data_IF_024829997359
#
_entry.id   IF_024829997359
#
_cell.length_a   1.000
_cell.length_b   1.000
_cell.length_c   1.000
_cell.angle_alpha   90.00
_cell.angle_beta   90.00
_cell.angle_gamma   90.00
#
_symmetry.space_group_name_H-M   'P 1'
#
loop_
_entity.id
_entity.type
_entity.pdbx_description
1 polymer ?
#
# COMPACT_ATOMS: atom_id res chain seq x y z
N UNK A 1 46.06 38.95 -7.72
CA UNK A 1 47.51 38.41 -8.17
C UNK A 1 47.47 36.30 -8.48
N UNK A 2 47.81 36.58 -9.31
CA UNK A 2 48.91 36.22 -9.94
C UNK A 2 49.56 34.24 -10.20
N UNK A 3 49.23 34.26 -11.06
CA UNK A 3 50.40 34.02 -12.36
C UNK A 3 50.77 32.27 -12.16
N UNK A 4 50.56 31.60 -12.99
CA UNK A 4 51.14 31.19 -14.29
C UNK A 4 52.55 30.43 -14.08
N UNK A 5 52.26 29.11 -15.22
CA UNK A 5 53.18 28.84 -16.17
C UNK A 5 53.00 27.24 -16.09
N UNK A 6 52.86 26.36 -17.37
CA UNK A 6 53.57 25.97 -18.41
C UNK A 6 55.24 25.44 -18.34
N UNK A 7 55.17 24.66 -18.74
CA UNK A 7 54.98 23.97 -19.75
C UNK A 7 56.09 23.01 -20.20
N UNK A 8 55.77 22.18 -21.11
CA UNK A 8 56.71 21.48 -22.15
C UNK A 8 57.05 20.12 -21.63
N UNK A 9 57.07 18.84 -22.72
CA UNK A 9 57.15 18.82 -24.11
C UNK A 9 58.71 17.87 -24.37
N UNK A 10 59.25 16.83 -24.17
CA UNK A 10 60.39 16.42 -25.04
C UNK A 10 60.13 15.11 -25.21
N UNK A 11 60.22 14.65 -26.78
CA UNK A 11 60.10 13.48 -27.31
C UNK A 11 61.68 13.07 -27.82
N UNK A 12 61.38 11.81 -27.71
CA UNK A 12 62.58 10.83 -28.51
C UNK A 12 62.28 9.59 -28.81
N UNK A 13 61.91 8.99 -29.58
CA UNK A 13 62.63 7.95 -31.03
C UNK A 13 63.49 7.38 -30.83
N UNK A 14 62.86 5.72 -31.31
CA UNK A 14 63.52 5.32 -32.07
C UNK A 14 64.53 4.33 -32.01
N UNK A 15 64.48 2.91 -31.93
CA UNK A 15 65.11 2.20 -32.62
C UNK A 15 65.08 0.49 -32.25
N UNK A 16 64.23 -0.17 -33.20
CA UNK A 16 64.79 -1.35 -33.96
C UNK A 16 65.82 -2.24 -32.96
N UNK A 17 65.03 -3.55 -33.22
CA UNK A 17 65.99 -4.72 -33.22
C UNK A 17 65.12 -6.08 -33.00
N UNK A 18 64.47 -6.77 -34.35
CA UNK A 18 64.57 -8.12 -34.40
C UNK A 18 64.21 -9.13 -33.65
N UNK A 19 63.44 -9.90 -33.95
CA UNK A 19 63.26 -11.46 -33.69
C UNK A 19 64.75 -12.66 -33.55
N UNK A 20 64.52 -13.58 -33.27
CA UNK A 20 63.35 -14.72 -33.49
C UNK A 20 62.48 -15.86 -32.51
N UNK A 21 61.77 -16.16 -32.81
CA UNK A 21 61.48 -17.47 -33.15
C UNK A 21 61.25 -18.42 -31.74
N UNK A 22 60.39 -19.28 -31.47
CA UNK A 22 59.47 -20.46 -31.29
C UNK A 22 60.15 -21.08 -30.59
N UNK A 23 59.49 -21.32 -29.31
CA UNK A 23 58.25 -22.76 -28.32
C UNK A 23 57.11 -22.70 -28.39
N UNK A 24 56.68 -23.47 -29.12
CA UNK A 24 55.44 -23.83 -28.85
C UNK A 24 55.15 -24.75 -27.69
N UNK A 25 53.81 -24.30 -26.63
CA UNK A 25 53.71 -25.50 -25.61
C UNK A 25 52.31 -25.04 -25.60
N UNK A 26 51.48 -26.31 -26.21
CA UNK A 26 50.38 -26.45 -25.95
C UNK A 26 50.28 -26.76 -24.82
N UNK A 27 49.52 -26.02 -23.85
CA UNK A 27 48.31 -26.28 -22.42
C UNK A 27 47.20 -26.21 -22.87
N UNK A 28 46.54 -26.95 -23.24
CA UNK A 28 45.17 -27.49 -23.04
C UNK A 28 44.48 -27.11 -21.64
N UNK A 29 44.98 -25.93 -21.14
CA UNK A 29 44.04 -25.99 -19.95
C UNK A 29 42.70 -25.48 -20.07
N UNK A 30 41.62 -26.57 -19.55
CA UNK A 30 40.54 -27.34 -19.54
C UNK A 30 39.88 -26.25 -18.45
N UNK A 31 39.34 -24.94 -19.26
CA UNK A 31 38.39 -23.64 -18.34
C UNK A 31 37.26 -24.84 -17.84
N UNK A 32 37.78 -25.93 -16.83
CA UNK A 32 36.11 -26.19 -16.49
C UNK A 32 35.31 -25.04 -16.02
N UNK A 33 34.73 -23.99 -16.91
CA UNK A 33 33.69 -22.88 -16.58
C UNK A 33 32.48 -23.58 -15.86
N UNK A 34 33.08 -23.48 -14.56
CA UNK A 34 31.66 -23.85 -13.11
C UNK A 34 30.22 -22.70 -13.54
N UNK A 35 29.85 -23.08 -14.57
CA UNK A 35 28.05 -22.57 -14.22
C UNK A 35 27.70 -22.51 -13.15
N UNK A 36 28.32 -21.14 -12.52
CA UNK A 36 27.13 -21.10 -11.29
C UNK A 36 25.98 -20.85 -11.61
N UNK A 37 24.93 -22.26 -11.30
CA UNK A 37 23.92 -21.87 -11.37
C UNK A 37 23.41 -20.56 -10.02
N UNK A 38 23.02 -19.29 -10.57
CA UNK A 38 22.32 -18.82 -10.00
C UNK A 38 21.15 -18.87 -9.05
N UNK A 39 20.58 -18.81 -7.71
CA UNK A 39 20.14 -19.19 -7.12
C UNK A 39 18.71 -19.02 -7.52
N UNK A 40 17.92 -19.96 -8.83
CA UNK A 40 16.53 -19.27 -9.57
C UNK A 40 15.40 -19.67 -8.57
N UNK A 41 16.10 -19.92 -7.76
CA UNK A 41 14.58 -19.77 -6.48
C UNK A 41 13.35 -19.34 -6.59
N UNK A 42 13.99 -17.85 -6.48
CA UNK A 42 12.81 -16.67 -5.97
C UNK A 42 11.74 -16.40 -6.64
N UNK A 43 11.64 -16.78 -7.81
CA UNK A 43 10.13 -16.13 -8.69
C UNK A 43 9.75 -17.70 -9.93
N UNK A 44 10.08 -18.81 -9.65
CA UNK A 44 9.17 -20.32 -9.59
C UNK A 44 7.70 -20.30 -9.76
N UNK A 45 6.99 -20.04 -10.31
CA UNK A 45 5.40 -20.06 -10.40
C UNK A 45 5.11 -21.52 -9.69
N UNK A 46 3.86 -21.37 -9.01
CA UNK A 46 3.75 -22.54 -8.05
C UNK A 46 2.37 -22.84 -8.53
N UNK A 47 2.12 -24.50 -8.08
CA UNK A 47 -0.08 -24.30 -8.39
C UNK A 47 0.03 -25.10 -6.59
N UNK A 48 -1.50 -24.51 -6.32
CA UNK A 48 -1.46 -24.44 -4.92
C UNK A 48 -2.95 -26.04 -5.35
N UNK A 49 -3.09 -26.98 -4.51
CA UNK A 49 -4.11 -27.63 -4.96
C UNK A 49 -4.27 -28.60 -3.09
N UNK A 50 -4.89 -27.53 -2.43
CA UNK A 50 -5.40 -27.88 -0.59
C UNK A 50 -7.04 -27.96 -1.16
N UNK A 51 -7.40 -28.97 -0.83
CA UNK A 51 -9.33 -29.78 -0.53
C UNK A 51 -9.59 -30.06 0.55
N UNK A 52 -10.12 -28.41 1.47
CA UNK A 52 -10.33 -29.27 2.61
C UNK A 52 -9.32 -29.23 3.89
N UNK A 53 -8.15 -28.68 3.25
CA UNK A 53 -6.89 -28.95 4.51
C UNK A 53 -6.83 -27.83 5.71
N UNK A 54 -6.35 -28.47 6.76
CA UNK A 54 -6.32 -27.79 7.86
C UNK A 54 -5.38 -26.35 7.41
N UNK A 55 -6.13 -25.23 8.17
CA UNK A 55 -5.26 -23.84 7.98
C UNK A 55 -3.78 -24.01 8.40
N UNK A 56 -3.49 -24.42 9.75
CA UNK A 56 -2.16 -24.76 10.12
C UNK A 56 -1.22 -25.64 8.77
N UNK A 57 -1.78 -26.88 8.39
CA UNK A 57 -1.06 -27.46 7.38
C UNK A 57 -0.88 -26.09 6.33
N UNK A 58 -1.49 -26.02 5.88
CA UNK A 58 -1.68 -24.75 4.70
C UNK A 58 -0.55 -23.53 5.26
N UNK A 59 -1.00 -22.94 6.26
CA UNK A 59 -0.26 -21.91 6.37
C UNK A 59 1.73 -22.74 6.52
N UNK A 60 2.07 -23.84 7.17
CA UNK A 60 2.97 -24.19 6.88
C UNK A 60 3.52 -24.58 5.71
N UNK A 61 3.15 -25.22 4.69
CA UNK A 61 3.63 -25.32 3.30
C UNK A 61 3.62 -24.06 3.03
N UNK A 62 2.47 -22.68 3.23
CA UNK A 62 2.66 -21.46 2.62
C UNK A 62 3.96 -20.95 2.99
N UNK A 63 4.86 -20.94 4.53
CA UNK A 63 5.71 -20.84 4.91
C UNK A 63 6.97 -21.31 4.08
N UNK A 64 7.05 -22.50 3.81
CA UNK A 64 8.37 -23.96 3.28
C UNK A 64 8.21 -22.55 2.06
N UNK A 65 6.88 -22.44 1.17
CA UNK A 65 6.67 -21.89 -0.05
C UNK A 65 7.53 -20.70 -0.54
N UNK A 66 6.97 -19.30 0.28
CA UNK A 66 6.98 -18.14 0.09
C UNK A 66 8.72 -18.47 0.69
N UNK A 67 9.11 -18.96 2.09
CA UNK A 67 10.72 -18.48 2.39
C UNK A 67 10.22 -17.72 3.82
N UNK A 68 9.05 -17.23 4.18
CA UNK A 68 8.82 -16.44 5.47
C UNK A 68 8.28 -17.36 6.96
N UNK A 69 8.47 -16.60 7.70
CA UNK A 69 8.77 -17.37 8.92
C UNK A 69 6.95 -17.23 9.65
N UNK A 70 6.30 -18.54 9.76
CA UNK A 70 5.29 -18.30 9.70
C UNK A 70 4.57 -18.84 11.29
N UNK A 71 4.28 -18.33 11.94
CA UNK A 71 3.23 -18.67 12.92
C UNK A 71 1.56 -18.63 13.47
N UNK A 72 1.01 -19.87 13.89
CA UNK A 72 -0.67 -19.76 13.41
C UNK A 72 -0.95 -19.67 15.55
N UNK A 73 -1.71 -19.11 15.51
CA UNK A 73 -2.33 -19.15 16.80
C UNK A 73 -2.98 -20.11 16.89
N UNK A 74 -3.56 -21.00 18.64
CA UNK A 74 -3.81 -21.99 18.65
C UNK A 74 -5.31 -22.06 18.28
N UNK A 75 -5.52 -20.93 18.45
CA UNK A 75 -7.18 -20.54 18.41
C UNK A 75 -7.85 -20.56 16.74
N UNK A 76 -6.78 -20.78 15.75
CA UNK A 76 -6.96 -20.96 14.59
C UNK A 76 -7.28 -22.31 13.99
N UNK A 77 -8.67 -22.29 13.66
CA UNK A 77 -9.48 -24.07 13.33
C UNK A 77 -9.94 -23.51 12.59
N UNK A 78 -10.07 -25.29 11.67
CA UNK A 78 -10.63 -24.76 10.35
C UNK A 78 -10.41 -25.63 9.16
N UNK A 79 -10.71 -25.36 7.71
CA UNK A 79 -10.41 -26.17 6.92
C UNK A 79 -10.40 -24.75 5.48
N UNK A 80 -9.31 -25.18 4.73
CA UNK A 80 -9.61 -24.20 3.49
C UNK A 80 -9.60 -25.03 2.28
N UNK A 81 -10.43 -24.81 1.24
CA UNK A 81 -9.56 -25.19 -0.09
C UNK A 81 -9.21 -24.13 -0.78
N UNK A 82 -7.75 -23.89 -1.45
CA UNK A 82 -6.82 -23.49 -2.32
C UNK A 82 -6.98 -24.39 -3.73
N UNK A 83 -7.27 -23.72 -4.35
CA UNK A 83 -7.02 -24.51 -6.11
C UNK A 83 -6.49 -23.51 -6.69
N UNK A 84 -5.69 -23.73 -7.86
CA UNK A 84 -5.11 -23.19 -9.15
C UNK A 84 -4.96 -24.35 -10.09
N UNK A 85 -5.27 -23.32 -11.10
CA UNK A 85 -5.84 -23.92 -12.35
C UNK A 85 -4.30 -23.87 -12.77
N UNK A 86 -3.73 -22.70 -12.97
CA UNK A 86 -2.67 -22.73 -13.50
C UNK A 86 -1.17 -21.89 -12.47
N UNK A 87 -0.05 -22.26 -12.65
CA UNK A 87 0.56 -21.85 -12.34
C UNK A 87 0.64 -20.33 -11.46
N UNK A 88 1.09 -20.00 -10.50
CA UNK A 88 0.92 -18.38 -9.85
C UNK A 88 2.36 -18.27 -8.95
N UNK A 89 2.21 -17.00 -9.33
CA UNK A 89 3.85 -16.62 -8.50
C UNK A 89 3.45 -16.40 -6.92
N UNK A 90 4.56 -16.55 -6.36
CA UNK A 90 4.30 -16.87 -4.75
C UNK A 90 3.93 -15.62 -4.31
N UNK A 91 3.48 -14.14 -4.41
CA UNK A 91 2.89 -13.30 -3.86
C UNK A 91 1.81 -13.70 -4.42
N UNK A 92 1.39 -14.11 -5.53
CA UNK A 92 0.01 -14.23 -5.99
C UNK A 92 -0.85 -15.31 -5.10
N UNK A 93 -0.05 -16.39 -4.83
CA UNK A 93 -0.43 -17.62 -3.92
C UNK A 93 -0.47 -17.02 -2.58
N UNK A 94 0.34 -16.20 -1.69
CA UNK A 94 -0.15 -15.36 -0.77
C UNK A 94 -0.98 -14.88 -0.84
N UNK A 95 -1.49 -14.09 -1.34
CA UNK A 95 -2.70 -12.62 -1.47
C UNK A 95 -4.06 -14.05 -1.65
N UNK A 96 -4.22 -15.32 -2.32
CA UNK A 96 -4.92 -16.37 -2.49
C UNK A 96 -5.44 -17.02 -0.98
N UNK A 97 -4.23 -17.19 -0.36
CA UNK A 97 -3.76 -17.63 0.92
C UNK A 97 -4.63 -16.94 2.16
N UNK A 98 -4.12 -15.54 1.83
CA UNK A 98 -4.99 -14.95 2.90
C UNK A 98 -6.38 -13.94 2.88
N UNK A 99 -6.78 -14.76 1.19
CA UNK A 99 -7.94 -14.68 1.26
C UNK A 99 -9.00 -15.16 1.69
N UNK A 100 -8.48 -16.70 1.16
CA UNK A 100 -9.21 -17.76 2.01
C UNK A 100 -9.52 -17.62 3.70
N UNK A 101 -8.28 -16.98 4.07
CA UNK A 101 -8.13 -16.88 5.34
C UNK A 101 -9.45 -16.17 6.00
N UNK A 102 -9.27 -14.84 5.08
CA UNK A 102 -10.09 -13.70 5.38
C UNK A 102 -11.54 -14.15 5.40
N UNK A 103 -12.26 -15.19 4.70
CA UNK A 103 -13.42 -16.15 4.34
C UNK A 103 -13.80 -17.24 5.59
N UNK A 104 -12.59 -17.50 6.57
CA UNK A 104 -13.02 -17.96 7.43
C UNK A 104 -12.76 -17.07 8.93
N UNK A 105 -12.69 -15.76 8.43
CA UNK A 105 -12.37 -14.34 10.02
C UNK A 105 -11.18 -14.83 10.49
N UNK A 106 -10.18 -15.45 9.74
CA UNK A 106 -8.58 -14.78 10.30
C UNK A 106 -7.90 -14.15 9.29
N UNK A 107 -7.03 -13.56 9.84
CA UNK A 107 -5.75 -12.34 8.98
C UNK A 107 -4.93 -13.44 9.09
N UNK A 108 -3.41 -12.52 8.56
CA UNK A 108 -1.95 -12.92 8.72
C UNK A 108 -1.56 -11.49 8.63
N UNK A 109 -0.78 -11.11 9.94
CA UNK A 109 0.25 -9.83 10.08
C UNK A 109 1.43 -10.05 10.52
N UNK A 110 1.81 -9.18 9.92
CA UNK A 110 3.78 -9.01 10.25
C UNK A 110 4.10 -8.29 11.38
N UNK A 111 5.10 -9.21 11.74
CA UNK A 111 5.44 -8.27 13.29
C UNK A 111 6.89 -8.59 12.96
N UNK A 112 7.97 -8.02 13.05
CA UNK A 112 9.09 -8.21 13.28
C UNK A 112 9.46 -9.29 11.88
N UNK A 113 8.98 -9.41 11.20
CA UNK A 113 9.73 -10.19 9.96
C UNK A 113 9.25 -11.25 10.31
N UNK A 114 8.44 -11.89 11.10
CA UNK A 114 7.34 -13.24 11.03
C UNK A 114 5.76 -12.85 11.16
N UNK A 115 5.43 -13.13 10.07
CA UNK A 115 4.02 -13.56 9.85
C UNK A 115 3.08 -14.36 11.01
N UNK A 116 2.12 -13.33 11.93
CA UNK A 116 1.49 -14.57 12.42
C UNK A 116 -0.30 -14.43 12.46
N UNK A 117 -0.75 -15.93 11.75
CA UNK A 117 -2.06 -16.01 11.13
C UNK A 117 -2.65 -16.03 12.85
N UNK A 118 -4.12 -15.39 12.93
CA UNK A 118 -4.63 -14.94 13.99
C UNK A 118 -6.19 -15.12 13.58
N UNK A 119 -7.43 -14.69 14.50
CA UNK A 119 -8.28 -13.95 14.63
C UNK A 119 -8.53 -12.60 14.39
N UNK A 120 -9.21 -12.22 12.79
CA UNK A 120 -9.29 -11.06 12.64
C UNK A 120 -9.61 -9.62 13.73
N UNK A 121 -10.52 -10.11 14.92
CA UNK A 121 -10.39 -9.49 16.07
C UNK A 121 -9.53 -8.99 16.78
N UNK A 122 -8.58 -9.77 16.83
CA UNK A 122 -7.63 -9.73 16.93
C UNK A 122 -6.19 -8.93 16.35
N UNK A 123 -6.34 -9.32 15.10
CA UNK A 123 -5.16 -8.30 14.30
C UNK A 123 -5.32 -7.03 14.67
N UNK A 124 -6.33 -5.93 14.56
CA UNK A 124 -6.51 -4.51 15.16
C UNK A 124 -5.35 -3.92 15.78
N UNK A 125 -5.18 -5.32 16.96
CA UNK A 125 -4.29 -4.47 18.27
C UNK A 125 -3.24 -4.92 17.57
N UNK A 126 -2.69 -5.80 16.74
CA UNK A 126 -1.67 -6.07 16.52
C UNK A 126 -0.86 -5.58 14.94
N UNK A 127 -1.57 -4.86 14.22
CA UNK A 127 -0.99 -4.23 12.99
C UNK A 127 -0.54 -3.07 13.60
N UNK A 128 1.14 -3.28 13.05
CA UNK A 128 1.99 -2.51 13.58
C UNK A 128 2.15 -0.66 12.18
N UNK A 129 1.33 -0.77 11.40
CA UNK A 129 1.19 -0.09 10.31
C UNK A 129 0.15 1.03 10.48
N UNK A 130 0.69 2.24 10.61
CA UNK A 130 -0.55 3.65 10.87
C UNK A 130 0.25 4.27 9.66
N UNK A 131 -0.95 4.45 9.02
CA UNK A 131 -0.62 5.85 7.89
C UNK A 131 -1.61 6.98 7.96
N UNK A 132 -0.56 8.05 7.89
CA UNK A 132 -1.77 8.96 7.88
C UNK A 132 -1.83 9.97 6.09
N UNK A 133 -3.07 10.22 6.33
CA UNK A 133 -3.52 10.63 4.77
C UNK A 133 -4.17 11.82 5.01
N UNK A 134 -3.88 12.78 3.74
CA UNK A 134 -4.62 14.55 3.84
C UNK A 134 -5.65 14.27 2.79
N UNK A 135 -6.78 14.23 2.74
CA UNK A 135 -7.58 14.13 1.32
C UNK A 135 -7.75 12.71 0.51
N UNK A 136 -7.35 11.63 1.52
CA UNK A 136 -7.80 10.41 0.81
C UNK A 136 -6.63 9.79 -0.24
N UNK A 137 -5.39 10.11 -0.12
CA UNK A 137 -4.69 9.73 -0.64
C UNK A 137 -3.81 8.08 -0.03
N UNK A 138 -3.66 7.37 -1.37
CA UNK A 138 -3.79 5.93 -0.81
C UNK A 138 -2.62 5.51 0.09
N UNK A 139 -2.85 4.75 1.05
CA UNK A 139 -1.52 4.01 1.91
C UNK A 139 -1.29 2.94 1.11
N UNK A 140 0.09 2.94 0.74
CA UNK A 140 0.92 1.94 0.41
C UNK A 140 0.60 0.55 1.41
N UNK A 141 0.34 -0.10 0.99
CA UNK A 141 -0.02 -1.84 2.38
C UNK A 141 -0.87 -2.73 0.59
N UNK A 142 -0.15 -3.78 1.29
CA UNK A 142 -0.61 -5.14 0.30
C UNK A 142 -2.14 -5.18 0.80
N UNK A 143 -3.24 -5.42 -0.07
CA UNK A 143 -4.65 -5.37 -0.11
C UNK A 143 -5.34 -5.83 0.56
N UNK A 144 -4.66 -7.28 1.75
CA UNK A 144 -5.38 -7.86 2.39
C UNK A 144 -4.23 -7.89 4.14
N UNK A 145 -4.23 -6.68 4.29
CA UNK A 145 -3.31 -6.47 5.61
C UNK A 145 -4.50 -5.43 6.27
N UNK A 146 -4.35 -5.79 7.32
CA UNK A 146 -5.24 -4.92 8.51
C UNK A 146 -4.00 -3.58 8.48
N UNK A 147 -4.62 -2.33 8.46
CA UNK A 147 -3.88 -1.07 9.18
C UNK A 147 -4.58 -0.20 9.46
N UNK A 148 -4.01 0.78 10.08
CA UNK A 148 -4.74 1.95 10.63
C UNK A 148 -4.49 3.38 9.77
N UNK A 149 -5.52 4.21 9.05
CA UNK A 149 -5.28 5.16 8.70
C UNK A 149 -5.65 6.15 9.38
N UNK A 150 -5.44 7.36 9.33
CA UNK A 150 -5.95 8.67 9.57
C UNK A 150 -6.53 9.42 8.72
N UNK A 151 -7.50 10.15 8.38
CA UNK A 151 -7.64 10.78 7.61
C UNK A 151 -8.25 11.75 7.83
N UNK A 152 -7.58 13.03 7.41
CA UNK A 152 -8.11 14.89 7.66
C UNK A 152 -9.13 14.92 6.78
N UNK A 153 -10.20 15.47 7.21
CA UNK A 153 -10.93 16.57 6.23
C UNK A 153 -10.86 17.90 6.37
N UNK A 154 -10.99 18.52 4.92
CA UNK A 154 -10.88 19.41 4.91
C UNK A 154 -12.11 20.72 5.56
N UNK A 155 -13.39 19.98 4.71
CA UNK A 155 -14.50 20.69 4.30
C UNK A 155 -15.50 20.14 5.27
N UNK A 156 -15.77 18.77 5.27
CA UNK A 156 -16.87 17.94 6.17
C UNK A 156 -16.40 17.74 7.25
N UNK A 157 -17.58 17.47 8.15
CA UNK A 157 -17.36 17.39 9.66
C UNK A 157 -17.26 15.84 9.41
N UNK A 158 -16.22 15.42 10.09
CA UNK A 158 -15.84 13.81 10.66
C UNK A 158 -17.49 13.41 11.24
N UNK A 159 -17.78 13.89 12.34
CA UNK A 159 -18.73 13.29 12.84
C UNK A 159 -20.01 13.06 11.93
N UNK A 160 -20.19 14.06 10.53
CA UNK A 160 -21.27 13.20 9.81
C UNK A 160 -21.01 11.96 9.22
N UNK A 161 -19.90 11.94 8.93
CA UNK A 161 -18.96 11.07 7.85
C UNK A 161 -19.46 9.48 8.52
N UNK A 162 -19.21 9.75 10.02
CA UNK A 162 -19.39 7.65 10.42
C UNK A 162 -20.56 7.04 9.97
N UNK A 163 -21.76 7.76 10.39
CA UNK A 163 -22.84 6.97 10.23
C UNK A 163 -23.27 6.46 8.45
N UNK A 164 -22.38 7.05 7.65
CA UNK A 164 -22.53 6.52 6.11
C UNK A 164 -21.37 5.74 6.23
N UNK A 165 -20.29 5.90 6.64
CA UNK A 165 -19.17 5.17 6.43
C UNK A 165 -19.18 3.70 7.18
N UNK A 166 -19.66 3.91 8.35
CA UNK A 166 -19.56 2.59 9.09
C UNK A 166 -20.42 1.35 9.02
N UNK A 167 -21.56 1.15 7.92
CA UNK A 167 -21.80 -0.44 6.84
C UNK A 167 -20.47 -0.28 6.24
N UNK A 168 -19.52 0.27 5.47
CA UNK A 168 -19.05 -0.05 4.22
C UNK A 168 -17.73 -0.38 5.39
N UNK A 169 -17.29 -0.28 6.27
CA UNK A 169 -16.42 -0.86 7.52
C UNK A 169 -16.24 -2.56 7.83
N UNK A 170 -15.47 -3.42 7.45
CA UNK A 170 -15.44 -4.71 7.91
C UNK A 170 -16.31 -4.51 9.42
N UNK A 171 -16.91 -5.81 10.10
CA UNK A 171 -17.26 -6.24 11.32
C UNK A 171 -16.59 -6.07 12.41
N UNK A 172 -15.38 -6.57 12.13
CA UNK A 172 -14.64 -6.71 13.11
C UNK A 172 -13.64 -5.25 13.24
N UNK A 173 -13.73 -4.50 12.59
CA UNK A 173 -13.04 -3.05 12.45
C UNK A 173 -13.50 -2.15 12.75
N UNK A 174 -13.01 -0.54 12.83
CA UNK A 174 -13.06 -0.04 13.89
C UNK A 174 -12.68 1.54 12.82
N UNK A 175 -13.99 2.57 13.30
CA UNK A 175 -14.01 3.88 12.69
C UNK A 175 -14.30 4.91 14.10
N UNK A 176 -13.60 5.83 13.67
CA UNK A 176 -13.49 6.45 15.49
C UNK A 176 -13.23 8.30 14.51
N UNK A 177 -13.53 9.18 15.49
CA UNK A 177 -13.39 10.36 15.19
C UNK A 177 -12.50 10.97 16.43
N UNK A 178 -11.88 11.81 15.37
CA UNK A 178 -10.87 12.81 16.43
C UNK A 178 -11.81 14.18 15.81
N UNK A 179 -12.19 14.84 17.03
CA UNK A 179 -13.21 16.32 16.48
C UNK A 179 -12.19 17.39 16.98
N UNK A 180 -11.07 16.85 17.52
CA UNK A 180 -10.09 18.28 17.95
C UNK A 180 -9.29 18.74 16.30
N UNK A 181 -9.32 17.90 15.75
CA UNK A 181 -8.08 17.86 14.07
C UNK A 181 -9.43 17.33 12.93
N UNK A 182 -10.55 17.69 13.57
CA UNK A 182 -11.66 16.81 12.21
C UNK A 182 -10.91 16.19 11.20
N UNK A 183 -10.66 14.82 11.80
CA UNK A 183 -10.10 13.59 11.27
C UNK A 183 -10.66 12.21 11.33
N UNK A 184 -11.24 11.26 11.04
CA UNK A 184 -11.59 9.97 11.05
C UNK A 184 -9.95 8.87 11.44
N UNK A 185 -10.10 8.38 12.08
CA UNK A 185 -8.98 7.23 12.35
C UNK A 185 -10.18 5.71 12.08
N UNK A 186 -9.62 5.29 10.65
CA UNK A 186 -10.13 3.90 10.57
C UNK A 186 -9.45 2.91 10.81
N UNK A 187 -9.60 1.80 11.22
CA UNK A 187 -8.59 0.34 11.19
C UNK A 187 -9.70 -0.26 10.07
N UNK A 188 -8.82 -0.69 8.91
CA UNK A 188 -9.74 -2.27 7.87
C UNK A 188 -8.65 -2.26 7.28
N UNK A 189 -8.72 -3.54 6.27
CA UNK A 189 -8.02 -3.60 5.36
C UNK A 189 -8.10 -2.90 4.49
N UNK A 190 -6.56 -2.85 3.84
CA UNK A 190 -6.07 -1.96 2.76
C UNK A 190 -6.53 -1.66 1.83
N UNK A 191 -7.22 -2.08 1.11
CA UNK A 191 -8.28 -2.28 -0.06
C UNK A 191 -9.44 -1.61 0.33
N UNK A 192 -10.24 -1.95 1.17
CA UNK A 192 -11.04 -1.51 1.62
C UNK A 192 -11.17 0.12 2.25
N UNK A 193 -9.80 0.23 2.51
CA UNK A 193 -9.52 1.46 3.22
C UNK A 193 -9.08 2.24 1.89
N UNK A 194 -8.53 1.97 0.78
CA UNK A 194 -8.44 2.71 -0.23
C UNK A 194 -9.91 3.13 -1.08
N UNK A 195 -10.52 2.27 -1.41
CA UNK A 195 -11.90 2.59 -1.30
C UNK A 195 -13.08 3.58 -0.69
N UNK A 196 -13.02 3.62 0.96
CA UNK A 196 -13.34 4.51 1.64
C UNK A 196 -12.84 5.58 1.48
N UNK A 197 -11.18 6.03 1.40
CA UNK A 197 -11.00 7.50 1.17
C UNK A 197 -10.83 7.91 -0.50
N UNK A 198 -11.43 7.11 -1.62
CA UNK A 198 -12.27 7.60 -2.74
C UNK A 198 -13.56 8.72 -2.64
N UNK A 199 -14.58 7.96 -1.65
CA UNK A 199 -15.80 7.81 -1.05
C UNK A 199 -15.47 8.97 -0.19
N UNK A 200 -14.65 9.28 0.49
CA UNK A 200 -14.25 10.69 1.43
C UNK A 200 -13.58 11.76 0.40
N UNK A 201 -12.71 11.10 -0.54
CA UNK A 201 -12.56 12.28 -1.06
C UNK A 201 -13.36 12.61 -1.90
N UNK A 202 -14.85 12.67 -2.49
CA UNK A 202 -15.86 12.56 -3.64
C UNK A 202 -16.19 13.89 -2.55
N UNK A 203 -17.10 13.28 -0.72
CA UNK A 203 -18.29 14.17 -0.16
C UNK A 203 -17.29 15.27 0.27
N UNK A 204 -15.70 15.38 0.67
CA UNK A 204 -15.40 16.40 1.43
C UNK A 204 -14.61 17.37 0.33
N UNK A 205 -15.71 17.94 -0.04
CA UNK A 205 -15.33 19.15 -1.39
C UNK A 205 -16.10 20.11 -0.27
N UNK A 206 -15.57 21.81 -1.34
CA UNK A 206 -15.93 22.51 -0.93
C UNK A 206 -17.49 22.84 -0.80
N UNK A 207 -18.02 23.76 0.05
CA UNK A 207 -18.95 23.85 -0.40
C UNK A 207 -19.15 24.63 -1.60
N UNK A 208 -20.14 24.49 -2.57
CA UNK A 208 -20.47 25.21 -3.54
C UNK A 208 -21.21 26.79 -3.32
N UNK A 209 -20.55 27.55 -2.53
CA UNK A 209 -21.02 28.97 -2.15
C UNK A 209 -20.76 29.69 -3.26
N UNK A 210 -21.64 29.43 -4.25
CA UNK A 210 -21.63 30.27 -4.96
C UNK A 210 -22.22 31.98 -4.84
N UNK A 211 -20.97 32.73 -4.15
CA UNK A 211 -21.00 33.77 -3.53
C UNK A 211 -21.16 34.87 -4.88
N UNK A 212 -22.60 35.15 -5.24
CA UNK A 212 -22.32 36.55 -6.43
C UNK A 212 -22.49 38.10 -5.58
N UNK A 213 -21.64 38.36 -6.23
CA UNK A 213 -21.23 39.71 -5.75
C UNK A 213 -21.99 40.70 -6.68
N UNK A 214 -23.36 41.23 -5.81
CA UNK A 214 -24.29 42.01 -7.17
C UNK A 214 -23.78 43.96 -6.36
N UNK A 215 -22.87 44.14 -7.38
CA UNK A 215 -22.46 45.24 -6.97
C UNK A 215 -23.99 46.79 -7.40
N UNK A 216 -24.48 47.25 -6.05
CA UNK A 216 -25.57 48.13 -5.96
C UNK A 216 -25.14 49.18 -6.29
N UNK A 217 -25.94 50.04 -7.51
CA UNK A 217 -25.80 51.65 -7.70
C UNK A 217 -26.58 51.95 -6.92
N UNK A 218 -27.79 52.13 -6.73
CA UNK A 218 -28.52 53.13 -6.30
C UNK A 218 -29.27 52.59 -4.52
N UNK A 219 -29.31 52.12 -4.27
CA UNK A 219 -29.44 51.13 -2.65
C UNK A 219 -28.66 51.40 -2.27
N UNK A 220 -28.17 51.28 -0.58
CA UNK A 220 -27.49 50.87 0.53
C UNK A 220 -27.54 49.08 0.89
N UNK A 221 -26.61 48.47 0.84
CA UNK A 221 -26.85 47.04 0.98
C UNK A 221 -27.36 46.97 2.58
N UNK A 222 -26.91 47.41 3.28
CA UNK A 222 -27.77 47.53 4.58
C UNK A 222 -29.17 47.98 4.38
N UNK A 223 -29.91 48.76 3.88
CA UNK A 223 -31.21 48.59 3.94
C UNK A 223 -31.87 47.35 2.77
N UNK A 224 -31.25 46.82 1.92
CA UNK A 224 -32.02 46.29 0.85
C UNK A 224 -31.59 44.46 1.88
N UNK A 225 -30.57 44.40 2.21
CA UNK A 225 -30.25 43.05 2.87
C UNK A 225 -31.37 42.17 3.50
N UNK A 226 -32.01 43.45 4.50
CA UNK A 226 -32.98 43.16 5.79
C UNK A 226 -35.14 41.74 4.37
N UNK A 227 -34.51 43.56 3.49
CA UNK A 227 -36.12 42.91 2.54
C UNK A 227 -35.55 41.70 1.39
N UNK A 228 -34.31 41.49 1.26
CA UNK A 228 -34.36 40.40 0.58
C UNK A 228 -34.47 39.19 1.67
N UNK A 229 -34.07 39.31 2.77
CA UNK A 229 -34.29 38.44 3.70
C UNK A 229 -36.20 37.73 3.65
N UNK A 230 -36.72 39.36 4.14
CA UNK A 230 -37.67 38.93 3.95
C UNK A 230 -38.49 38.18 3.34
N UNK A 231 -38.14 38.41 1.83
CA UNK A 231 -38.80 38.04 0.90
C UNK A 231 -38.34 36.24 0.57
N UNK A 232 -37.43 36.12 1.13
CA UNK A 232 -36.33 34.39 0.83
C UNK A 232 -37.72 34.01 2.01
N UNK A 233 -37.83 33.99 3.45
CA UNK A 233 -38.32 33.48 4.60
C UNK A 233 -39.95 33.51 4.18
N UNK A 234 -40.30 34.78 3.31
CA UNK A 234 -42.03 34.63 2.63
C UNK A 234 -41.94 33.78 1.90
N UNK A 235 -41.29 33.51 1.14
CA UNK A 235 -41.42 32.75 -0.50
C UNK A 235 -41.81 31.08 -0.75
N UNK A 236 -40.78 30.85 1.06
CA UNK A 236 -40.85 29.14 1.41
C UNK A 236 -42.35 28.98 2.26
N UNK A 237 -43.61 29.40 1.89
CA UNK A 237 -44.55 28.97 2.49
C UNK A 237 -45.59 28.84 1.25
N UNK A 238 -44.78 28.16 0.21
CA UNK A 238 -46.07 27.73 -0.61
C UNK A 238 -46.03 26.30 -1.25
#
# INVERSE_FOLDING_TARGET
STLIRQARLVTHRALLRTVPAVVSALILGGQVAMAQTAPSGRNEPITLNFVNADIEAVARTMATVTGLGVVVDPRVKGTISLVTEKPVSRAAAMNQFLAALRLQGYTMVETGGIYKVLPEADAKLQSASVGVSTGGAPVRATSNQIITQIIKLNYENANNLVPILRPLISPNNTINVNASNNSLVITDYADNLQRIGRIIAAMDVAPGTDVEIIPLKYAIASDLAPLVLRLIDSGGAA
#
